data_IF_870465387763
#
_entry.id   IF_870465387763
#
_cell.length_a   1.000
_cell.length_b   1.000
_cell.length_c   1.000
_cell.angle_alpha   90.00
_cell.angle_beta   90.00
_cell.angle_gamma   90.00
#
_symmetry.space_group_name_H-M   'P 1'
#
loop_
_entity.id
_entity.type
_entity.pdbx_description
1 polymer ?
#
# COMPACT_ATOMS: atom_id res chain seq x y z
N UNK A 1 -3.26 -11.20 -16.36
CA UNK A 1 -3.03 -9.77 -16.68
C UNK A 1 -3.87 -8.62 -15.46
N UNK A 2 -5.18 -9.21 -15.98
CA UNK A 2 -6.11 -8.72 -15.01
C UNK A 2 -5.49 -8.32 -13.29
N UNK A 3 -4.74 -9.69 -12.35
CA UNK A 3 -4.72 -9.61 -11.08
C UNK A 3 -3.33 -8.91 -10.86
N UNK A 4 -2.66 -8.14 -11.91
CA UNK A 4 -1.86 -7.35 -11.83
C UNK A 4 -2.16 -5.88 -11.83
N UNK A 5 -3.14 -5.81 -12.98
CA UNK A 5 -3.46 -4.63 -12.77
C UNK A 5 -4.45 -4.18 -12.14
N UNK A 6 -4.88 -5.17 -11.57
CA UNK A 6 -5.78 -4.85 -9.73
C UNK A 6 -5.10 -4.50 -8.92
N UNK A 7 -3.52 -5.10 -8.33
CA UNK A 7 -2.98 -4.76 -7.85
C UNK A 7 -2.42 -3.68 -7.39
N UNK A 8 -1.98 -3.19 -8.90
CA UNK A 8 -1.52 -1.57 -9.29
C UNK A 8 -2.68 -0.86 -8.82
N UNK A 9 -3.92 -0.66 -9.41
CA UNK A 9 -5.06 -0.39 -8.95
C UNK A 9 -5.24 0.65 -7.54
N UNK A 10 -5.16 -0.74 -6.80
CA UNK A 10 -5.45 -0.97 -5.39
C UNK A 10 -3.93 -0.12 -4.49
N UNK A 11 -3.35 -0.84 -5.57
CA UNK A 11 -1.88 -0.01 -4.55
C UNK A 11 -2.39 1.40 -4.31
N UNK A 12 -2.28 2.17 -6.16
CA UNK A 12 -2.46 3.83 -6.50
C UNK A 12 -3.41 4.18 -5.15
N UNK A 13 -4.79 3.32 -5.11
CA UNK A 13 -5.49 4.43 -4.01
C UNK A 13 -4.92 4.20 -2.29
N UNK A 14 -4.42 3.38 -2.12
CA UNK A 14 -3.33 3.40 -0.69
C UNK A 14 -2.67 3.96 -0.83
N UNK A 15 -1.82 4.49 -1.93
CA UNK A 15 -0.82 5.49 -1.79
C UNK A 15 -1.38 6.95 -1.51
N UNK A 16 -2.74 7.04 -2.37
CA UNK A 16 -2.88 8.64 -2.72
C UNK A 16 -4.05 8.62 -0.81
N UNK A 17 -4.55 7.04 -0.32
CA UNK A 17 -5.10 7.17 1.07
C UNK A 17 -3.86 7.85 2.33
N UNK A 18 -2.65 7.11 1.90
CA UNK A 18 -1.25 7.51 2.93
C UNK A 18 -1.15 8.90 2.91
N UNK A 19 -1.18 9.83 1.58
CA UNK A 19 -1.04 10.87 1.41
C UNK A 19 -1.59 11.92 2.06
N UNK A 20 -2.91 11.56 2.19
CA UNK A 20 -4.08 12.02 3.05
C UNK A 20 -4.31 11.95 4.10
N UNK A 21 -3.80 10.95 5.00
CA UNK A 21 -3.09 10.80 6.34
C UNK A 21 -1.90 11.40 6.54
N UNK A 22 -1.05 11.43 6.15
CA UNK A 22 -0.13 12.45 6.43
C UNK A 22 -0.06 14.28 6.15
N UNK A 23 -1.01 14.38 5.11
CA UNK A 23 -1.35 15.71 5.04
C UNK A 23 -2.09 16.00 6.33
N UNK A 24 -3.18 15.63 7.20
CA UNK A 24 -4.28 15.66 7.81
C UNK A 24 -3.51 15.95 9.06
N UNK A 25 -2.15 15.05 9.35
CA UNK A 25 -1.55 15.27 10.67
C UNK A 25 -0.51 16.09 10.47
N UNK A 26 0.05 16.46 9.02
CA UNK A 26 0.95 18.04 9.08
C UNK A 26 -0.12 19.34 9.37
N UNK A 27 -1.39 19.57 9.10
CA UNK A 27 -2.57 20.78 9.32
C UNK A 27 -3.04 20.78 10.31
N UNK A 28 -3.39 19.63 11.24
CA UNK A 28 -4.66 19.72 12.55
C UNK A 28 -3.94 19.60 13.84
N UNK A 29 -4.94 20.67 14.29
CA UNK A 29 -4.62 20.74 16.08
C UNK A 29 -6.04 19.33 16.83
N UNK A 30 -6.10 18.84 17.49
CA UNK A 30 -7.08 18.57 18.25
C UNK A 30 -8.34 17.68 17.04
N UNK A 31 -8.72 17.74 15.80
CA UNK A 31 -9.58 17.23 14.75
C UNK A 31 -8.98 15.81 14.16
N UNK A 32 -10.08 14.95 14.65
CA UNK A 32 -10.25 13.54 14.78
C UNK A 32 -8.98 12.44 14.70
N UNK A 33 -8.31 12.55 15.44
CA UNK A 33 -7.22 11.90 15.87
C UNK A 33 -7.90 9.90 15.24
N UNK A 34 -9.43 10.01 15.98
CA UNK A 34 -9.93 8.25 15.68
C UNK A 34 -10.16 8.50 14.44
N UNK A 35 -10.66 9.36 13.49
CA UNK A 35 -10.74 9.04 11.95
C UNK A 35 -9.19 9.19 11.86
N UNK A 36 -8.01 9.50 11.31
CA UNK A 36 -6.89 9.28 11.67
C UNK A 36 -6.02 8.25 11.38
N UNK A 37 -6.47 7.77 12.88
CA UNK A 37 -6.01 5.82 13.70
C UNK A 37 -7.20 5.66 12.12
N UNK A 38 -8.14 5.34 12.48
CA UNK A 38 -9.00 4.82 11.41
C UNK A 38 -8.38 4.55 9.94
N UNK A 39 -7.97 5.22 9.07
CA UNK A 39 -7.35 5.53 8.24
C UNK A 39 -6.18 4.90 8.23
N UNK A 40 -5.15 5.10 8.77
CA UNK A 40 -4.01 4.33 9.46
C UNK A 40 -4.18 2.71 9.13
N UNK A 41 -5.15 2.06 9.65
CA UNK A 41 -5.36 0.98 10.10
C UNK A 41 -5.92 0.48 8.81
N UNK A 42 -6.64 1.34 8.22
CA UNK A 42 -7.24 0.40 6.59
C UNK A 42 -6.21 0.31 5.18
N UNK A 43 -5.31 1.40 5.94
CA UNK A 43 -4.31 1.39 4.87
C UNK A 43 -3.53 0.54 5.19
N UNK A 44 -2.80 0.08 6.47
CA UNK A 44 -1.88 -1.00 6.48
C UNK A 44 -2.80 -2.71 6.31
N UNK A 45 -3.99 -2.38 6.40
CA UNK A 45 -4.48 -3.81 5.64
C UNK A 45 -4.41 -3.83 4.69
N UNK A 46 -4.81 -3.17 3.64
CA UNK A 46 -4.75 -3.08 2.56
C UNK A 46 -3.25 -3.17 1.63
N UNK A 47 -2.08 -2.56 2.38
CA UNK A 47 -1.18 -2.92 1.94
C UNK A 47 -0.58 -4.11 1.82
N UNK A 48 -0.72 -4.89 3.25
CA UNK A 48 -0.52 -6.05 3.59
C UNK A 48 -1.27 -7.18 2.90
N UNK A 49 -2.48 -7.12 2.20
CA UNK A 49 -3.04 -8.01 1.31
C UNK A 49 -2.94 -7.41 0.33
N UNK A 50 -2.25 -6.63 -0.31
CA UNK A 50 -1.85 -6.35 -1.69
C UNK A 50 -0.09 -7.22 -1.79
N UNK A 51 0.33 -7.14 -0.82
CA UNK A 51 1.68 -7.51 -1.09
C UNK A 51 1.29 -9.13 -0.61
N UNK A 52 0.41 -9.83 -0.18
CA UNK A 52 0.23 -11.16 0.08
C UNK A 52 -0.52 -11.77 -1.42
N UNK A 53 -0.92 -10.79 -2.32
CA UNK A 53 -1.95 -11.26 -3.55
C UNK A 53 -0.41 -11.03 -4.49
N UNK A 54 0.31 -10.20 -4.89
CA UNK A 54 1.39 -9.87 -5.27
C UNK A 54 2.43 -10.62 -5.42
N UNK A 55 2.92 -11.59 -3.83
CA UNK A 55 3.60 -12.36 -3.75
C UNK A 55 3.09 -14.22 -4.20
N UNK A 56 2.07 -14.33 -4.14
CA UNK A 56 1.17 -15.18 -4.84
C UNK A 56 1.20 -15.47 -5.73
N UNK A 57 1.08 -14.13 -7.07
CA UNK A 57 1.34 -14.12 -8.16
C UNK A 57 2.39 -14.35 -8.25
N UNK A 58 3.57 -13.82 -8.03
CA UNK A 58 5.01 -14.09 -8.09
C UNK A 58 5.31 -15.73 -8.15
N UNK A 59 5.05 -16.63 -6.84
CA UNK A 59 4.78 -17.88 -6.80
C UNK A 59 4.52 -18.38 -8.02
N UNK A 60 3.08 -18.46 -8.27
CA UNK A 60 2.55 -19.18 -9.79
C UNK A 60 3.38 -18.70 -10.79
N UNK A 61 3.78 -17.60 -11.01
CA UNK A 61 4.69 -17.21 -12.39
C UNK A 61 5.67 -17.62 -12.42
N UNK A 62 6.83 -18.13 -11.17
CA UNK A 62 8.00 -18.80 -11.18
C UNK A 62 8.06 -20.56 -11.78
N UNK A 63 6.83 -20.99 -12.41
CA UNK A 63 6.64 -22.14 -13.12
C UNK A 63 6.93 -22.00 -14.63
N UNK A 64 7.80 -21.79 -15.15
CA UNK A 64 8.55 -21.87 -16.42
C UNK A 64 7.79 -21.02 -17.84
N UNK A 65 6.55 -20.14 -17.47
CA UNK A 65 6.00 -19.76 -18.57
C UNK A 65 6.66 -18.26 -18.97
N UNK A 66 7.24 -18.49 -20.23
CA UNK A 66 7.86 -17.07 -20.77
C UNK A 66 6.33 -16.22 -20.55
N UNK A 67 7.13 -14.40 -20.09
CA UNK A 67 6.42 -13.62 -19.60
C UNK A 67 6.30 -12.39 -20.84
N UNK A 68 5.31 -12.55 -21.28
CA UNK A 68 5.58 -11.40 -22.34
C UNK A 68 6.18 -10.04 -21.30
N UNK A 69 6.27 -8.79 -22.45
CA UNK A 69 7.17 -7.52 -22.16
C UNK A 69 6.23 -7.00 -21.32
N UNK A 70 4.79 -6.85 -21.72
CA UNK A 70 3.85 -5.96 -21.03
C UNK A 70 3.31 -6.76 -19.89
N UNK A 71 3.41 -7.74 -19.39
CA UNK A 71 2.93 -8.31 -18.55
C UNK A 71 4.47 -8.46 -17.24
N UNK A 72 5.83 -8.21 -17.74
CA UNK A 72 6.72 -8.42 -16.78
C UNK A 72 6.76 -6.84 -16.29
N UNK A 73 6.46 -5.95 -17.65
CA UNK A 73 6.40 -3.96 -16.97
C UNK A 73 5.56 -3.85 -16.03
N UNK A 74 4.14 -4.77 -16.17
CA UNK A 74 3.11 -4.49 -14.58
C UNK A 74 3.96 -4.86 -13.78
N UNK A 75 4.33 -6.19 -13.97
CA UNK A 75 4.77 -6.71 -12.42
C UNK A 75 5.92 -5.77 -11.64
N UNK A 76 7.05 -5.02 -12.36
CA UNK A 76 8.14 -4.46 -11.96
C UNK A 76 7.17 -2.70 -11.50
N UNK A 77 6.09 -2.53 -11.91
CA UNK A 77 5.46 -1.43 -11.30
C UNK A 77 4.49 -1.81 -10.30
N UNK A 78 4.22 -2.95 -9.97
CA UNK A 78 3.39 -3.69 -9.21
C UNK A 78 4.38 -3.14 -7.63
N UNK A 79 5.00 -4.09 -7.79
CA UNK A 79 6.72 -4.30 -6.96
C UNK A 79 7.07 -2.56 -6.44
N UNK A 80 7.12 -1.89 -7.30
CA UNK A 80 8.07 -0.88 -7.10
C UNK A 80 6.77 0.08 -6.49
N UNK A 81 5.21 0.35 -6.58
CA UNK A 81 4.70 0.51 -5.55
C UNK A 81 4.33 -0.20 -4.53
N UNK A 82 4.49 -1.50 -4.16
CA UNK A 82 4.49 -2.35 -3.22
C UNK A 82 5.59 -2.07 -2.41
N UNK A 83 6.92 -1.36 -2.74
CA UNK A 83 7.64 -0.74 -2.05
C UNK A 83 7.91 0.52 -1.52
N UNK A 84 7.20 1.32 -1.95
CA UNK A 84 7.03 2.58 -1.80
C UNK A 84 5.64 2.86 -0.58
N UNK A 85 4.83 1.72 -0.78
CA UNK A 85 3.39 1.40 -0.05
C UNK A 85 4.11 1.12 1.45
N UNK A 86 5.06 0.26 1.67
CA UNK A 86 5.89 -0.72 2.64
C UNK A 86 6.92 0.37 3.18
N UNK A 87 7.57 1.10 2.70
CA UNK A 87 7.96 2.62 3.12
C UNK A 87 7.00 3.30 4.22
N UNK A 88 5.79 4.12 3.42
CA UNK A 88 4.81 4.68 3.98
C UNK A 88 4.49 3.91 4.73
N UNK A 89 4.20 2.71 4.97
CA UNK A 89 3.44 1.72 5.96
C UNK A 89 4.48 2.51 7.33
N UNK A 90 5.73 1.87 7.46
CA UNK A 90 6.97 2.43 8.45
C UNK A 90 6.18 3.68 8.90
N UNK A 91 6.00 4.50 8.00
CA UNK A 91 5.56 6.17 8.81
C UNK A 91 4.22 5.93 9.30
N UNK A 92 3.13 5.38 8.21
CA UNK A 92 1.89 5.47 9.52
C UNK A 92 1.82 4.77 10.42
N UNK A 93 3.00 3.59 10.53
CA UNK A 93 3.30 2.80 11.77
C UNK A 93 3.89 3.88 12.96
N UNK A 94 4.70 4.45 12.32
CA UNK A 94 5.20 5.61 13.44
C UNK A 94 4.00 6.55 13.97
N UNK A 95 3.33 7.38 13.25
CA UNK A 95 2.55 7.87 13.59
C UNK A 95 1.52 7.66 14.58
N UNK A 96 0.41 6.34 13.82
CA UNK A 96 -0.17 5.81 14.89
C UNK A 96 0.13 5.48 16.44
N UNK A 97 1.58 5.38 16.41
CA UNK A 97 2.27 5.03 17.87
C UNK A 97 1.99 6.11 18.50
N UNK A 98 2.38 7.50 17.60
CA UNK A 98 2.57 8.65 18.28
C UNK A 98 1.19 9.20 18.81
N UNK A 99 0.21 9.16 18.01
CA UNK A 99 -1.08 9.61 18.30
C UNK A 99 -2.02 8.67 19.68
N UNK A 100 -1.76 7.23 19.50
CA UNK A 100 -2.20 6.41 20.61
C UNK A 100 -1.54 6.53 21.58
N UNK A 101 -0.22 7.25 21.84
CA UNK A 101 0.43 7.30 23.33
C UNK A 101 0.25 8.47 24.06
N UNK A 102 -0.82 9.21 23.78
CA UNK A 102 -1.09 10.40 24.34
C UNK A 102 -2.66 10.00 25.44
#
# INVERSE_FOLDING_TARGET
MEAIEACEARLAELLECAAGVLDATSGVGDADEAGVLERCAEFREGVLTVQAELKEIASRARIGVPVDSDVYASRARAQLQARRAELLLARVSEMEGALGSR
#
